data_IF_106804853795
#
_entry.id   IF_106804853795
#
_cell.length_a   1.000
_cell.length_b   1.000
_cell.length_c   1.000
_cell.angle_alpha   90.00
_cell.angle_beta   90.00
_cell.angle_gamma   90.00
#
_symmetry.space_group_name_H-M   'P 1'
#
loop_
_entity.id
_entity.type
_entity.pdbx_description
1 polymer ?
#
# COMPACT_ATOMS: atom_id res chain seq x y z
N UNK A 1 26.35 14.84 10.51
CA UNK A 1 26.55 13.72 9.85
C UNK A 1 25.91 13.77 8.51
N UNK A 2 26.64 13.00 7.39
CA UNK A 2 26.12 12.97 6.33
C UNK A 2 25.08 12.20 6.07
N UNK A 3 23.95 12.16 5.44
CA UNK A 3 23.08 11.38 4.84
C UNK A 3 23.57 9.98 4.68
N UNK A 4 22.99 9.03 4.46
CA UNK A 4 23.72 7.60 3.89
C UNK A 4 23.60 8.06 2.51
N UNK A 5 24.31 7.59 1.95
CA UNK A 5 23.86 7.71 0.03
C UNK A 5 22.95 6.53 -0.06
N UNK A 6 21.94 6.87 -0.77
CA UNK A 6 20.93 5.85 -1.56
C UNK A 6 20.92 5.75 -2.69
N UNK A 7 21.00 4.22 -3.70
CA UNK A 7 20.76 4.70 -4.65
C UNK A 7 19.20 4.82 -5.00
N UNK A 8 19.20 5.68 -5.91
CA UNK A 8 17.95 6.03 -6.21
C UNK A 8 17.12 5.02 -6.93
N UNK A 9 16.18 4.17 -7.01
CA UNK A 9 15.34 3.41 -7.43
C UNK A 9 14.21 4.01 -8.34
N UNK A 10 13.53 5.01 -7.53
CA UNK A 10 12.26 5.89 -8.64
C UNK A 10 12.38 6.71 -8.30
N UNK A 11 12.52 8.32 -9.18
CA UNK A 11 12.47 9.53 -8.91
C UNK A 11 11.74 9.93 -8.77
N UNK A 12 11.22 11.01 -7.99
CA UNK A 12 9.64 11.72 -7.81
C UNK A 12 8.61 11.88 -9.17
N UNK A 13 9.39 11.87 -10.09
CA UNK A 13 8.56 12.42 -11.96
C UNK A 13 8.36 11.05 -11.52
N UNK A 14 8.86 10.08 -11.84
CA UNK A 14 9.03 8.01 -12.08
C UNK A 14 7.71 8.09 -11.37
N UNK A 15 7.78 8.25 -10.35
CA UNK A 15 6.76 7.53 -8.95
C UNK A 15 5.22 8.35 -9.51
N UNK A 16 5.10 9.64 -9.80
CA UNK A 16 3.83 10.42 -10.26
C UNK A 16 3.49 9.57 -11.21
N UNK A 17 4.55 9.33 -12.25
CA UNK A 17 3.82 8.58 -13.93
C UNK A 17 3.43 7.23 -13.65
N UNK A 18 3.96 6.88 -12.80
CA UNK A 18 3.45 5.50 -12.38
C UNK A 18 2.32 5.75 -11.60
N UNK A 19 2.14 6.30 -10.45
CA UNK A 19 0.91 6.55 -9.82
C UNK A 19 -0.42 6.78 -10.90
N UNK A 20 0.03 7.77 -11.33
CA UNK A 20 -1.27 8.45 -12.76
C UNK A 20 -1.26 7.11 -13.52
N UNK A 21 -0.59 6.25 -14.17
CA UNK A 21 -1.01 4.79 -15.08
C UNK A 21 -1.63 4.04 -13.99
N UNK A 22 -1.10 3.54 -12.76
CA UNK A 22 -2.00 2.56 -12.02
C UNK A 22 -3.23 3.14 -11.47
N UNK A 23 -3.68 4.54 -11.54
CA UNK A 23 -4.80 4.91 -11.53
C UNK A 23 -5.82 5.09 -12.44
N UNK A 24 -5.10 5.11 -13.89
CA UNK A 24 -5.59 4.71 -15.02
C UNK A 24 -6.46 3.27 -14.99
N UNK A 25 -5.72 2.40 -14.75
CA UNK A 25 -6.01 1.11 -14.20
C UNK A 25 -6.92 0.39 -13.57
N UNK A 26 -7.15 1.07 -12.52
CA UNK A 26 -8.05 1.36 -11.44
C UNK A 26 -9.41 1.76 -11.31
N UNK A 27 -9.57 2.70 -12.53
CA UNK A 27 -10.58 3.22 -12.60
C UNK A 27 -11.68 2.26 -13.34
N UNK A 28 -11.54 1.94 -14.44
CA UNK A 28 -12.55 0.40 -14.81
C UNK A 28 -13.31 -0.38 -13.61
N UNK A 29 -12.41 -0.41 -12.37
CA UNK A 29 -12.73 -1.15 -10.93
C UNK A 29 -13.46 -0.70 -10.28
N UNK A 30 -13.56 0.91 -9.89
CA UNK A 30 -14.21 1.39 -8.92
C UNK A 30 -15.33 2.10 -9.81
N UNK A 31 -15.91 1.44 -9.86
CA UNK A 31 -17.59 1.96 -10.42
C UNK A 31 -18.11 1.67 -9.21
N UNK A 32 -19.19 3.17 -8.80
CA UNK A 32 -20.10 3.37 -7.45
C UNK A 32 -19.79 3.37 -6.66
N UNK A 33 -19.92 2.53 -5.41
CA UNK A 33 -19.66 3.20 -3.52
C UNK A 33 -18.70 2.27 -3.53
N UNK A 34 -17.29 2.95 -3.38
CA UNK A 34 -15.59 2.47 -3.18
C UNK A 34 -15.34 3.31 -1.57
N UNK A 35 -15.06 2.56 -0.85
CA UNK A 35 -13.94 3.01 -0.22
C UNK A 35 -12.54 2.66 -0.05
N UNK A 36 -11.35 4.09 -0.19
CA UNK A 36 -10.15 3.78 0.03
C UNK A 36 -9.81 3.21 1.15
N UNK A 37 -8.73 2.24 1.43
CA UNK A 37 -8.26 2.29 3.23
C UNK A 37 -7.16 2.19 3.10
N UNK A 38 -6.58 3.31 3.43
CA UNK A 38 -4.78 3.68 3.76
C UNK A 38 -4.46 2.39 4.79
N UNK A 39 -3.22 1.64 4.72
CA UNK A 39 -2.69 1.21 5.45
C UNK A 39 -1.75 1.76 6.17
N UNK A 40 -1.95 2.55 7.18
CA UNK A 40 -1.20 3.26 8.45
C UNK A 40 0.74 2.19 8.78
N UNK A 41 1.64 3.19 8.36
CA UNK A 41 1.87 4.49 8.26
C UNK A 41 2.64 4.68 6.93
N UNK A 42 2.92 3.55 6.28
CA UNK A 42 4.08 3.56 4.85
C UNK A 42 3.14 3.73 3.85
N UNK A 43 1.68 3.33 3.56
CA UNK A 43 1.55 4.08 2.58
C UNK A 43 1.02 5.38 2.69
N UNK A 44 0.91 6.09 3.54
CA UNK A 44 -0.05 7.54 3.53
C UNK A 44 0.53 8.22 2.14
N UNK A 45 2.03 8.30 1.42
CA UNK A 45 2.30 9.59 0.74
C UNK A 45 1.80 8.96 -0.04
N UNK A 46 1.35 7.53 -0.90
CA UNK A 46 1.15 7.10 -1.50
C UNK A 46 0.00 7.41 -1.83
N UNK A 47 -0.91 6.69 -0.76
CA UNK A 47 -2.40 6.77 -0.77
C UNK A 47 -3.28 8.27 -1.24
N UNK A 48 -2.35 9.58 -0.96
CA UNK A 48 -2.87 10.57 -0.81
C UNK A 48 -2.77 11.23 -2.47
N UNK A 49 -1.28 10.73 -2.99
CA UNK A 49 -1.10 10.71 -4.25
C UNK A 49 -2.21 9.96 -5.40
N UNK A 50 -2.46 8.46 -5.42
CA UNK A 50 -3.23 7.77 -5.63
C UNK A 50 -4.45 8.75 -5.26
N UNK A 51 -5.13 9.08 -4.22
CA UNK A 51 -6.64 9.75 -4.11
C UNK A 51 -6.64 10.81 -5.52
N UNK A 52 -5.65 11.94 -5.34
CA UNK A 52 -5.38 13.08 -6.60
C UNK A 52 -5.52 12.12 -7.61
N UNK A 53 -4.60 11.02 -8.19
CA UNK A 53 -4.63 10.77 -9.47
C UNK A 53 -6.16 10.36 -10.05
N UNK A 54 -6.67 9.70 -8.81
CA UNK A 54 -8.51 8.67 -9.31
C UNK A 54 -9.18 10.60 -9.44
N UNK A 55 -8.92 11.26 -8.40
CA UNK A 55 -10.20 12.65 -8.40
C UNK A 55 -9.50 13.02 -9.70
N UNK A 56 -8.40 13.07 -10.27
CA UNK A 56 -8.60 13.54 -12.21
C UNK A 56 -9.41 12.96 -13.12
N UNK A 57 -9.85 11.82 -12.54
CA UNK A 57 -10.61 10.85 -13.60
C UNK A 57 -12.25 10.65 -12.83
N UNK A 58 -12.76 11.62 -11.99
CA UNK A 58 -13.93 11.91 -11.54
C UNK A 58 -14.38 10.49 -10.40
N UNK A 59 -13.33 10.09 -9.79
CA UNK A 59 -13.39 8.85 -8.65
C UNK A 59 -12.94 9.53 -7.60
N UNK A 60 -13.88 9.12 -6.53
CA UNK A 60 -13.84 9.82 -5.23
C UNK A 60 -14.55 8.82 -4.08
N UNK A 61 -13.51 7.75 -4.08
CA UNK A 61 -13.51 7.11 -3.11
C UNK A 61 -13.68 7.78 -1.19
N UNK A 62 -14.46 7.51 -0.68
CA UNK A 62 -14.52 7.63 1.12
C UNK A 62 -12.85 7.00 1.16
N UNK A 63 -12.43 8.07 1.75
CA UNK A 63 -11.09 7.66 2.19
C UNK A 63 -11.00 7.36 4.00
N UNK A 64 -10.72 6.29 4.63
CA UNK A 64 -10.71 5.88 5.85
C UNK A 64 -8.88 5.17 6.00
N UNK A 65 -8.68 4.80 7.40
CA UNK A 65 -7.75 4.11 7.50
C UNK A 65 -7.67 2.91 8.50
N UNK A 66 -6.43 1.71 8.19
CA UNK A 66 -6.72 0.78 8.86
C UNK A 66 -4.86 0.65 9.28
N UNK A 67 -4.60 0.65 10.68
CA UNK A 67 -3.24 0.29 11.71
C UNK A 67 -3.23 -0.21 11.73
N UNK A 68 -2.38 -1.28 10.65
CA UNK A 68 -1.65 -2.32 11.16
C UNK A 68 -0.17 -2.79 11.47
N UNK A 69 0.00 -3.56 12.56
CA UNK A 69 1.51 -3.22 12.61
C UNK A 69 1.97 -5.72 12.70
N UNK A 70 2.86 -5.71 11.88
CA UNK A 70 3.37 -6.71 12.16
C UNK A 70 4.71 -7.37 13.52
N UNK A 71 4.12 -7.84 14.10
CA UNK A 71 5.22 -8.42 14.99
C UNK A 71 6.26 -9.87 14.32
N UNK A 72 6.97 -9.41 14.38
CA UNK A 72 8.30 -10.44 13.96
C UNK A 72 8.76 -10.83 15.77
N UNK A 73 7.86 -12.20 16.15
CA UNK A 73 8.98 -12.63 17.19
C UNK A 73 9.92 -13.69 16.61
N UNK A 74 11.39 -13.14 17.36
CA UNK A 74 12.36 -13.67 17.25
C UNK A 74 12.34 -15.58 17.57
N UNK A 75 11.41 -16.54 17.92
CA UNK A 75 11.18 -17.29 18.26
C UNK A 75 10.57 -18.34 17.65
N UNK A 76 9.40 -17.34 16.82
CA UNK A 76 8.50 -17.77 16.17
C UNK A 76 8.19 -17.42 14.48
N UNK A 77 8.01 -18.33 13.58
CA UNK A 77 8.24 -17.88 12.12
C UNK A 77 6.59 -17.47 12.21
N UNK A 78 5.73 -17.06 12.51
CA UNK A 78 4.40 -16.96 12.71
C UNK A 78 4.34 -15.47 12.71
N UNK A 79 4.67 -14.25 11.62
CA UNK A 79 4.30 -13.32 11.96
C UNK A 79 2.84 -12.70 11.96
N UNK A 80 2.51 -12.17 13.44
CA UNK A 80 1.17 -12.46 13.47
C UNK A 80 1.10 -10.70 13.39
N UNK A 81 -0.53 -10.51 12.77
CA UNK A 81 -0.87 -8.86 12.19
C UNK A 81 -1.59 -9.22 13.08
N UNK A 82 -1.40 -7.74 13.97
CA UNK A 82 -2.46 -6.63 15.24
C UNK A 82 -3.35 -5.95 14.37
N UNK A 83 -4.11 -5.26 14.48
CA UNK A 83 -4.81 -4.23 14.35
C UNK A 83 -4.83 -3.40 15.59
N UNK A 84 -3.81 -2.52 15.18
CA UNK A 84 -3.96 -1.06 16.50
C UNK A 84 -5.24 -0.16 16.21
N UNK A 85 -5.29 0.09 14.92
CA UNK A 85 -6.39 0.93 15.20
C UNK A 85 -7.53 0.77 14.13
N UNK A 86 -8.59 0.60 13.90
CA UNK A 86 -9.26 -0.13 13.08
C UNK A 86 -9.90 1.20 12.34
N UNK A 87 -10.98 0.64 11.01
CA UNK A 87 -11.45 1.67 10.29
C UNK A 87 -12.47 2.85 10.71
N UNK A 88 -12.86 4.02 10.96
CA UNK A 88 -13.87 4.03 11.59
C UNK A 88 -15.09 4.42 11.19
N UNK A 89 -15.06 4.16 9.39
CA UNK A 89 -16.28 4.06 8.55
C UNK A 89 -16.72 2.82 8.26
N UNK A 90 -17.98 2.50 8.35
CA UNK A 90 -18.51 1.28 8.05
C UNK A 90 -18.31 1.03 6.34
N UNK A 91 -18.27 -0.29 5.88
CA UNK A 91 -17.93 -0.52 4.44
C UNK A 91 -18.70 -1.85 4.23
N UNK A 92 -19.69 -1.77 4.76
CA UNK A 92 -20.71 -2.97 4.67
C UNK A 92 -21.78 -2.63 3.23
N UNK A 93 -21.38 -3.53 2.19
CA UNK A 93 -22.47 -3.43 0.67
C UNK A 93 -21.20 -2.73 -0.34
N UNK A 94 -20.54 -2.15 0.40
CA UNK A 94 -19.11 -1.28 -0.26
C UNK A 94 -18.34 -1.56 -0.89
N UNK A 95 -17.76 -1.53 -2.58
CA UNK A 95 -16.42 -1.75 -2.68
C UNK A 95 -15.33 -1.64 -1.81
N UNK A 96 -14.29 -1.88 -1.63
CA UNK A 96 -13.15 -1.58 -0.69
C UNK A 96 -11.52 -1.43 -1.71
N UNK A 97 -10.65 -0.52 -1.63
CA UNK A 97 -9.41 -0.22 -2.35
C UNK A 97 -8.67 -0.57 -1.10
N UNK A 98 -7.80 -1.89 -1.26
CA UNK A 98 -6.97 -1.60 -0.01
C UNK A 98 -5.15 -1.27 -0.17
N UNK A 99 -4.89 0.12 0.00
CA UNK A 99 -3.83 0.26 -0.38
C UNK A 99 -2.79 0.62 0.77
N UNK A 100 -1.37 -0.51 0.23
CA UNK A 100 -0.12 -0.25 0.83
C UNK A 100 0.72 0.07 0.07
N UNK A 101 2.02 -0.09 0.88
CA UNK A 101 2.99 0.77 0.66
C UNK A 101 3.81 -0.45 -0.32
N UNK A 102 4.35 -1.76 0.43
CA UNK A 102 4.93 -2.83 -0.29
C UNK A 102 4.65 -4.06 -0.30
N UNK A 103 4.19 -4.48 -1.18
CA UNK A 103 3.90 -6.20 -1.22
C UNK A 103 5.08 -6.63 -1.21
N UNK A 104 5.25 -7.44 -0.02
CA UNK A 104 6.53 -8.14 0.21
C UNK A 104 6.08 -9.81 0.65
N UNK A 105 5.45 -10.36 1.70
CA UNK A 105 5.16 -11.69 2.16
C UNK A 105 3.83 -11.84 1.68
N UNK A 106 2.67 -10.76 1.24
CA UNK A 106 1.13 -10.91 1.27
C UNK A 106 0.26 -11.02 2.35
N UNK A 107 1.70 -11.30 3.53
CA UNK A 107 0.70 -11.31 4.67
C UNK A 107 -0.22 -10.18 5.43
N UNK A 108 0.27 -8.87 5.33
CA UNK A 108 -0.32 -7.66 5.88
C UNK A 108 -1.95 -7.58 4.92
N UNK A 109 -1.89 -7.62 3.35
CA UNK A 109 -2.68 -7.43 2.70
C UNK A 109 -4.13 -8.89 2.47
N UNK A 110 -3.36 -10.01 2.95
CA UNK A 110 -4.32 -10.90 3.10
C UNK A 110 -5.01 -10.69 4.67
N UNK A 111 -4.27 -10.32 5.59
CA UNK A 111 -5.08 -10.02 6.48
C UNK A 111 -6.24 -8.89 6.61
N UNK A 112 -5.93 -7.59 6.01
CA UNK A 112 -6.42 -6.71 5.37
C UNK A 112 -8.33 -7.24 4.82
N UNK A 113 -7.39 -7.48 4.01
CA UNK A 113 -8.50 -8.37 2.90
C UNK A 113 -9.78 -8.99 4.20
N UNK A 114 -9.08 -10.00 4.58
CA UNK A 114 -10.26 -10.89 5.53
C UNK A 114 -11.30 -10.29 6.54
N UNK A 115 -9.82 -9.56 7.17
CA UNK A 115 -11.00 -8.70 8.16
C UNK A 115 -11.80 -7.84 7.57
N UNK A 116 -11.31 -7.19 6.14
CA UNK A 116 -13.22 -6.22 5.55
C UNK A 116 -13.67 -6.51 5.18
N UNK A 117 -13.64 -7.64 4.67
CA UNK A 117 -14.32 -9.10 4.29
C UNK A 117 -15.51 -9.48 5.09
N UNK A 118 -14.96 -9.65 6.27
CA UNK A 118 -15.84 -9.91 7.71
C UNK A 118 -16.72 -8.75 8.41
N UNK A 119 -16.27 -7.28 7.88
CA UNK A 119 -17.01 -6.16 8.40
C UNK A 119 -18.11 -5.94 7.02
N UNK A 120 -17.89 -7.23 5.93
CA UNK A 120 -19.66 -6.80 5.14
C UNK A 120 -19.24 -6.30 3.82
N UNK A 121 -17.74 -6.08 3.74
CA UNK A 121 -17.24 -5.54 2.53
C UNK A 121 -17.87 -6.33 1.08
N UNK A 122 -18.55 -5.91 -0.18
CA UNK A 122 -18.62 -6.43 -0.86
C UNK A 122 -17.68 -7.04 -2.08
N UNK A 123 -16.87 -6.64 -2.09
CA UNK A 123 -15.57 -6.75 -3.22
C UNK A 123 -14.35 -5.92 -2.81
N UNK A 124 -13.50 -7.02 -2.59
CA UNK A 124 -11.96 -6.04 -2.07
C UNK A 124 -10.73 -5.98 -3.42
N UNK A 125 -10.64 -4.80 -3.21
CA UNK A 125 -9.59 -4.57 -4.91
C UNK A 125 -7.93 -4.38 -3.64
N UNK A 126 -6.86 -5.51 -3.67
CA UNK A 126 -5.63 -4.80 -3.30
C UNK A 126 -4.99 -3.99 -4.48
N UNK A 127 -3.98 -3.07 -3.54
CA UNK A 127 -3.10 -2.04 -4.65
C UNK A 127 -1.93 -1.82 -3.79
N UNK A 128 -0.29 -1.73 -4.03
CA UNK A 128 0.51 -1.63 -3.42
C UNK A 128 1.54 -0.40 -4.43
N UNK A 129 2.37 0.32 -3.93
CA UNK A 129 3.24 0.81 -4.52
C UNK A 129 4.37 -0.36 -5.26
N UNK A 130 4.76 -0.89 -4.36
CA UNK A 130 6.30 -1.60 -5.00
C UNK A 130 5.64 -3.12 -4.60
N UNK A 131 5.94 -3.88 -5.64
CA UNK A 131 6.28 -5.21 -5.53
C UNK A 131 7.46 -6.14 -5.59
N UNK A 132 7.37 -6.79 -4.74
CA UNK A 132 9.08 -7.27 -4.42
C UNK A 132 9.12 -8.77 -5.12
N UNK A 133 10.02 -8.74 -5.23
CA UNK A 133 10.75 -9.85 -6.82
C UNK A 133 10.24 -11.67 -6.45
N UNK A 134 10.16 -12.04 -4.59
CA UNK A 134 9.70 -13.15 -4.18
C UNK A 134 8.66 -12.64 -3.67
N UNK A 135 7.84 -11.66 -3.63
CA UNK A 135 6.28 -11.97 -3.46
C UNK A 135 5.57 -12.98 -4.13
N UNK A 136 4.24 -13.08 -3.29
CA UNK A 136 3.63 -14.39 -3.89
C UNK A 136 2.82 -13.85 -4.96
N UNK A 137 2.32 -15.05 -5.66
CA UNK A 137 1.95 -15.39 -7.11
C UNK A 137 0.39 -15.74 -6.91
N UNK A 138 -0.70 -15.55 -8.14
CA UNK A 138 -1.66 -16.42 -8.25
C UNK A 138 -2.70 -15.47 -7.04
N UNK A 139 -3.65 -16.18 -6.93
CA UNK A 139 -4.56 -15.85 -5.48
C UNK A 139 -4.53 -15.01 -4.72
N UNK A 140 -2.83 -15.45 -4.38
CA UNK A 140 -2.13 -14.60 -3.10
C UNK A 140 -1.57 -13.22 -3.40
N UNK A 141 -1.45 -12.90 -4.85
CA UNK A 141 -0.79 -11.65 -5.46
C UNK A 141 -1.85 -10.73 -4.87
N UNK A 142 -1.01 -9.52 -4.73
CA UNK A 142 -2.18 -7.68 -5.13
C UNK A 142 -2.24 -7.73 -6.31
N UNK A 143 -3.66 -7.36 -6.25
CA UNK A 143 -4.29 -6.94 -7.89
C UNK A 143 -3.89 -6.17 -8.13
N UNK A 144 -3.55 -5.07 -8.19
CA UNK A 144 -2.54 -3.92 -8.60
C UNK A 144 -1.40 -3.19 -7.76
N UNK A 145 -0.34 -2.88 -8.27
CA UNK A 145 0.69 -2.27 -8.08
C UNK A 145 1.87 -1.57 -8.88
N UNK A 146 2.34 -0.44 -8.38
CA UNK A 146 2.35 0.62 -9.49
C UNK A 146 4.27 -0.01 -9.90
N UNK A 147 4.95 -0.35 -9.43
CA UNK A 147 6.61 -1.10 -10.23
C UNK A 147 6.80 -2.27 -9.01
N UNK A 148 7.54 -3.40 -10.32
CA UNK A 148 7.74 -4.11 -9.62
C UNK A 148 9.56 -3.95 -8.75
N UNK A 149 9.46 -4.16 -7.50
CA UNK A 149 11.31 -3.14 -6.93
C UNK A 149 11.88 -4.67 -6.96
N UNK A 150 13.22 -4.09 -6.76
CA UNK A 150 14.31 -4.32 -6.50
C UNK A 150 14.12 -5.40 -5.28
N UNK A 151 15.10 -6.51 -4.94
CA UNK A 151 15.27 -7.63 -3.91
C UNK A 151 15.80 -6.79 -3.05
N UNK A 152 16.51 -5.44 -2.87
CA UNK A 152 16.95 -4.36 -1.90
C UNK A 152 15.68 -3.99 -0.65
N UNK A 153 16.43 -3.41 0.28
CA UNK A 153 15.66 -2.54 1.56
C UNK A 153 15.47 -1.11 0.85
N UNK A 154 13.81 -0.70 0.86
CA UNK A 154 13.44 0.27 0.40
C UNK A 154 13.22 1.44 1.14
N UNK A 155 13.63 2.69 0.80
CA UNK A 155 13.32 3.91 2.02
C UNK A 155 12.66 4.74 0.83
N UNK A 156 12.34 5.96 2.01
CA UNK A 156 11.55 6.84 1.22
C UNK A 156 10.45 6.76 0.90
N UNK A 157 9.83 7.63 0.55
CA UNK A 157 8.02 8.11 -0.09
C UNK A 157 7.16 7.34 0.63
N UNK A 158 7.11 7.16 2.28
CA UNK A 158 6.80 6.57 3.51
C UNK A 158 6.96 5.57 4.00
N UNK A 159 8.08 4.75 3.12
CA UNK A 159 9.04 3.94 3.87
C UNK A 159 9.97 3.83 4.48
N UNK A 160 10.36 3.38 5.29
CA UNK A 160 11.42 3.67 6.43
C UNK A 160 12.28 3.09 6.56
N UNK A 161 13.50 2.91 7.31
CA UNK A 161 14.52 2.36 8.47
C UNK A 161 14.71 3.03 9.34
N UNK A 162 14.29 2.38 10.48
CA UNK A 162 14.06 2.44 12.02
C UNK A 162 13.56 3.35 12.26
N UNK A 163 12.08 3.89 11.72
CA UNK A 163 11.42 5.02 11.58
C UNK A 163 11.85 6.22 10.89
N UNK A 164 13.43 6.36 10.49
CA UNK A 164 13.61 7.64 9.38
C UNK A 164 13.41 7.28 8.39
N UNK A 165 13.78 8.60 7.18
CA UNK A 165 13.69 8.56 5.87
C UNK A 165 12.36 8.44 4.82
N UNK A 166 10.88 8.62 6.33
CA UNK A 166 9.43 8.74 5.40
C UNK A 166 9.49 9.67 4.25
N UNK A 167 9.74 10.38 4.80
CA UNK A 167 9.75 12.13 4.27
C UNK A 167 10.24 12.41 3.00
N UNK A 168 11.02 11.55 2.16
CA UNK A 168 12.09 11.54 0.71
C UNK A 168 11.16 11.38 -0.06
N UNK A 169 10.97 12.54 -0.95
CA UNK A 169 10.14 12.54 -2.17
C UNK A 169 10.49 11.45 -3.36
N UNK A 170 11.30 10.61 -3.14
CA UNK A 170 11.96 9.48 -4.31
C UNK A 170 11.70 8.16 -3.32
N UNK A 171 11.57 7.33 -4.41
CA UNK A 171 12.54 6.00 -3.35
C UNK A 171 13.83 5.54 -3.71
N UNK A 172 14.46 5.56 -2.08
CA UNK A 172 16.05 4.94 -2.66
C UNK A 172 15.91 3.33 -2.21
N UNK A 173 17.21 2.97 -2.21
CA UNK A 173 17.08 1.26 -2.00
C UNK A 173 18.51 1.53 -0.93
N UNK A 174 18.41 0.90 0.10
CA UNK A 174 20.00 0.40 0.78
C UNK A 174 20.31 -0.72 0.61
N UNK A 175 21.65 -1.05 1.09
CA UNK A 175 22.54 -2.74 0.00
C UNK A 175 21.95 -3.65 1.40
#
# INVERSE_FOLDING_TARGET
MSLPKFDTVLSEADLMARIDDLAKRLAPHLTGDWSAINILIGATPFTSDLMKALARLEIHPILDALWLESYRDARESSGRVVVRADIARQVKGRGVLIIDDVFDTGRTLAFARKHLIAKGARKVITCALARKPWAPEGEENVDFHAFDAPGRYLVGYGMDDAGLYRGLPYIGALD
#
